data_IF_131996302099
#
_entry.id   IF_131996302099
#
_cell.length_a   1.000
_cell.length_b   1.000
_cell.length_c   1.000
_cell.angle_alpha   90.00
_cell.angle_beta   90.00
_cell.angle_gamma   90.00
#
_symmetry.space_group_name_H-M   'P 1'
#
loop_
_entity.id
_entity.type
_entity.pdbx_description
1 polymer ?
#
# COMPACT_ATOMS: atom_id res chain seq x y z
N UNK A 1 -33.08 -12.60 -1.28
CA UNK A 1 -32.57 -11.28 -1.30
C UNK A 1 -31.08 -11.57 -1.65
N UNK A 2 -30.50 -10.31 -2.31
CA UNK A 2 -29.43 -10.27 -3.51
C UNK A 2 -28.10 -10.64 -2.29
N UNK A 3 -27.53 -11.90 -2.96
CA UNK A 3 -26.40 -11.36 -2.28
C UNK A 3 -25.24 -10.65 -2.54
N UNK A 4 -25.35 -9.30 -2.02
CA UNK A 4 -24.62 -8.28 -2.07
C UNK A 4 -23.30 -8.28 -2.30
N UNK A 5 -22.36 -8.25 -2.67
CA UNK A 5 -20.83 -8.50 -2.66
C UNK A 5 -20.04 -7.38 -1.92
N UNK A 6 -19.46 -7.57 -0.76
CA UNK A 6 -19.00 -6.62 0.13
C UNK A 6 -17.99 -6.15 -0.19
N UNK A 7 -17.86 -5.09 -0.74
CA UNK A 7 -16.46 -4.11 -1.10
C UNK A 7 -16.03 -3.76 -0.19
N UNK A 8 -16.45 -3.64 1.13
CA UNK A 8 -15.81 -3.17 2.33
C UNK A 8 -14.90 -4.46 2.86
N UNK A 9 -15.33 -5.78 2.30
CA UNK A 9 -14.52 -6.48 3.12
C UNK A 9 -13.53 -6.67 1.86
N UNK A 10 -13.89 -6.93 1.12
CA UNK A 10 -13.07 -7.07 -0.49
C UNK A 10 -11.75 -5.60 -0.03
N UNK A 11 -11.95 -4.26 -0.23
CA UNK A 11 -10.87 -3.45 -0.12
C UNK A 11 -10.17 -3.85 1.27
N UNK A 12 -10.77 -4.36 2.33
CA UNK A 12 -9.68 -5.18 3.61
C UNK A 12 -8.97 -6.27 3.40
N UNK A 13 -9.28 -7.06 2.44
CA UNK A 13 -8.62 -8.11 2.12
C UNK A 13 -7.59 -7.53 1.26
N UNK A 14 -7.85 -6.21 0.08
CA UNK A 14 -6.79 -6.12 -0.55
C UNK A 14 -5.60 -5.18 0.05
N UNK A 15 -6.04 -4.65 1.01
CA UNK A 15 -5.37 -3.75 2.38
C UNK A 15 -4.17 -4.48 2.92
N UNK A 16 -4.74 -5.54 3.15
CA UNK A 16 -4.04 -6.64 3.51
C UNK A 16 -2.52 -7.18 2.32
N UNK A 17 -3.28 -7.05 1.34
CA UNK A 17 -2.17 -7.93 0.71
C UNK A 17 -0.79 -6.69 0.24
N UNK A 18 -1.64 -5.36 0.40
CA UNK A 18 -0.41 -4.03 0.65
C UNK A 18 0.45 -4.32 1.92
N UNK A 19 -0.25 -4.80 2.76
CA UNK A 19 0.55 -4.48 3.93
C UNK A 19 1.45 -5.63 4.18
N UNK A 20 1.15 -6.84 3.41
CA UNK A 20 2.45 -7.79 2.95
C UNK A 20 3.57 -7.56 2.43
N UNK A 21 3.40 -6.70 1.60
CA UNK A 21 4.31 -6.42 0.53
C UNK A 21 5.08 -4.68 1.32
N UNK A 22 4.65 -3.93 1.99
CA UNK A 22 4.93 -2.39 2.68
C UNK A 22 5.63 -3.02 4.07
N UNK A 23 5.02 -4.49 4.77
CA UNK A 23 6.23 -4.32 5.99
C UNK A 23 7.53 -4.69 5.84
N UNK A 24 7.75 -5.58 4.68
CA UNK A 24 9.50 -5.36 4.45
C UNK A 24 9.95 -4.55 3.93
N UNK A 25 9.22 -3.57 3.62
CA UNK A 25 9.81 -2.63 2.63
C UNK A 25 9.95 -1.03 3.83
N UNK A 26 9.05 -1.01 5.03
CA UNK A 26 8.99 -0.36 5.89
C UNK A 26 10.20 -0.91 6.55
N UNK A 27 10.80 -2.16 6.58
CA UNK A 27 11.96 -2.56 7.54
C UNK A 27 13.43 -2.64 6.88
N UNK A 28 12.89 -2.79 5.36
CA UNK A 28 14.45 -2.13 4.80
C UNK A 28 14.61 -0.66 5.05
N UNK A 29 13.45 0.25 5.17
CA UNK A 29 13.63 1.82 4.90
C UNK A 29 14.13 2.12 6.72
N UNK A 30 13.79 1.58 7.14
CA UNK A 30 14.43 1.79 8.74
C UNK A 30 15.68 1.33 8.91
N UNK A 31 16.00 0.44 8.38
CA UNK A 31 17.68 0.47 8.47
C UNK A 31 18.12 1.15 7.49
N UNK A 32 17.53 2.08 6.26
CA UNK A 32 18.24 3.08 5.58
C UNK A 32 18.08 4.42 6.72
N UNK A 33 17.20 4.91 7.30
CA UNK A 33 16.71 5.99 8.15
C UNK A 33 17.65 5.77 9.26
N UNK A 34 18.38 4.40 9.97
CA UNK A 34 19.36 4.47 10.64
C UNK A 34 20.40 4.91 10.25
N UNK A 35 21.08 4.47 9.08
CA UNK A 35 22.36 4.43 8.46
C UNK A 35 22.36 5.97 8.27
N UNK A 36 21.15 6.88 7.86
CA UNK A 36 21.71 8.04 7.49
C UNK A 36 21.38 9.00 8.51
N UNK A 37 20.90 8.90 9.95
CA UNK A 37 21.13 9.15 11.63
C UNK A 37 22.89 8.91 11.80
N UNK A 38 23.14 7.82 11.76
CA UNK A 38 24.64 7.55 12.09
C UNK A 38 25.59 8.25 10.78
N UNK A 39 25.02 8.32 9.84
CA UNK A 39 26.06 9.51 8.80
C UNK A 39 26.05 11.11 9.17
N UNK A 40 24.78 11.34 9.79
CA UNK A 40 24.46 12.60 10.11
C UNK A 40 24.06 13.30 9.15
N UNK A 41 23.32 12.73 7.92
CA UNK A 41 23.41 13.11 6.62
C UNK A 41 21.57 13.48 6.41
N UNK A 42 21.36 15.01 6.46
CA UNK A 42 19.95 15.37 7.12
C UNK A 42 18.92 15.20 6.03
N UNK A 43 19.60 15.26 4.41
CA UNK A 43 19.00 15.11 3.33
C UNK A 43 18.32 13.43 3.31
N UNK A 44 19.19 12.74 3.49
CA UNK A 44 18.66 11.00 3.75
C UNK A 44 18.20 11.12 4.40
N UNK A 45 18.46 11.52 5.92
CA UNK A 45 17.31 11.39 6.81
C UNK A 45 15.41 11.70 5.97
N UNK A 46 15.51 12.67 5.63
CA UNK A 46 14.42 13.68 5.06
C UNK A 46 13.76 12.68 4.01
N UNK A 47 14.11 12.39 3.36
CA UNK A 47 14.13 11.44 2.12
C UNK A 47 13.37 10.21 2.67
N UNK A 48 14.14 9.73 3.77
CA UNK A 48 13.83 8.32 4.32
C UNK A 48 12.78 8.26 5.27
N UNK A 49 12.59 9.26 5.84
CA UNK A 49 11.12 9.71 6.94
C UNK A 49 10.15 9.67 6.11
N UNK A 50 10.15 10.50 4.88
CA UNK A 50 9.04 10.95 3.74
C UNK A 50 8.48 9.91 3.07
N UNK A 51 9.17 8.51 2.98
CA UNK A 51 9.11 7.34 2.04
C UNK A 51 8.38 6.26 3.46
N UNK A 52 9.31 6.12 4.36
CA UNK A 52 8.70 5.55 5.61
C UNK A 52 6.73 6.23 6.07
N UNK A 53 6.70 7.21 6.01
CA UNK A 53 5.36 8.07 5.86
C UNK A 53 4.58 7.70 4.41
N UNK A 54 4.61 7.65 3.37
CA UNK A 54 4.51 7.06 2.70
C UNK A 54 3.93 5.55 2.50
N UNK A 55 4.78 4.77 3.07
CA UNK A 55 4.71 3.41 2.79
C UNK A 55 3.09 2.84 4.54
N UNK A 56 3.62 3.92 5.28
CA UNK A 56 2.48 3.47 6.22
C UNK A 56 1.14 4.29 5.70
N UNK A 57 0.96 4.81 5.06
CA UNK A 57 -0.16 5.59 4.10
C UNK A 57 -0.74 4.66 2.71
N UNK A 58 0.42 3.76 2.81
CA UNK A 58 0.12 2.99 1.12
C UNK A 58 -1.24 2.42 1.24
N UNK A 59 -2.20 1.92 1.91
CA UNK A 59 -3.60 1.66 2.25
C UNK A 59 -4.45 1.88 1.99
N UNK A 60 -4.25 3.81 2.22
CA UNK A 60 -5.36 5.11 1.72
C UNK A 60 -6.01 4.67 0.47
N UNK A 61 -4.96 5.11 -0.13
CA UNK A 61 -5.55 4.52 -2.06
C UNK A 61 -6.68 3.41 -2.20
N UNK A 62 -6.74 2.19 -0.97
CA UNK A 62 -7.69 1.59 -1.43
C UNK A 62 -9.06 2.29 -0.98
N UNK A 63 -8.95 2.92 0.17
CA UNK A 63 -9.98 3.64 1.03
C UNK A 63 -10.65 4.65 -0.05
N UNK A 64 -9.97 5.36 -0.46
CA UNK A 64 -10.33 6.71 -1.79
C UNK A 64 -10.88 6.01 -3.15
N UNK A 65 -10.59 4.49 -3.22
CA UNK A 65 -10.91 3.78 -4.38
C UNK A 65 -12.54 4.11 -4.56
N UNK A 66 -13.05 3.86 -6.32
CA UNK A 66 -14.64 3.80 -6.39
C UNK A 66 -14.52 2.55 -7.00
N UNK A 67 -15.36 1.81 -6.39
CA UNK A 67 -15.72 0.99 -7.05
C UNK A 67 -16.88 0.55 -7.73
N UNK A 68 -17.15 0.64 -8.89
CA UNK A 68 -18.47 0.61 -9.63
C UNK A 68 -18.74 -0.88 -9.59
N UNK A 69 -17.99 -1.72 -9.76
CA UNK A 69 -18.59 -2.98 -10.27
C UNK A 69 -19.40 -3.98 -9.06
N UNK A 70 -20.62 -4.61 -9.73
CA UNK A 70 -21.25 -4.98 -8.94
C UNK A 70 -21.50 -6.76 -8.87
N UNK A 71 -20.25 -7.41 -9.47
CA UNK A 71 -19.89 -9.22 -9.29
C UNK A 71 -18.45 -9.30 -8.36
N UNK A 72 -18.01 -10.30 -8.21
CA UNK A 72 -16.78 -10.61 -7.67
C UNK A 72 -15.42 -10.37 -8.89
N UNK A 73 -16.21 -11.00 -9.61
CA UNK A 73 -15.00 -10.57 -11.16
C UNK A 73 -14.30 -9.19 -11.22
N UNK A 74 -15.66 -8.46 -11.42
CA UNK A 74 -15.20 -6.94 -11.53
C UNK A 74 -14.65 -6.40 -10.62
N UNK A 75 -15.25 -6.83 -8.87
CA UNK A 75 -14.80 -6.10 -7.65
C UNK A 75 -12.76 -6.29 -7.30
N UNK A 76 -13.27 -7.67 -8.04
CA UNK A 76 -11.15 -8.13 -7.71
C UNK A 76 -10.55 -7.32 -8.87
N UNK A 77 -11.15 -7.33 -9.92
CA UNK A 77 -10.27 -6.33 -11.22
C UNK A 77 -9.91 -5.16 -10.82
N UNK A 78 -10.95 -4.42 -10.75
CA UNK A 78 -10.56 -3.30 -9.93
C UNK A 78 -10.20 -2.72 -8.98
N UNK A 79 -9.94 -3.65 -8.10
CA UNK A 79 -8.74 -3.69 -6.64
C UNK A 79 -7.67 -4.16 -7.18
N UNK A 80 -7.19 -4.92 -7.69
CA UNK A 80 -5.90 -4.91 -8.53
C UNK A 80 -5.25 -3.94 -9.38
N UNK A 81 -6.23 -2.95 -9.71
CA UNK A 81 -5.45 -1.62 -10.56
C UNK A 81 -4.96 -0.67 -9.13
N UNK A 82 -5.65 -1.00 -8.07
CA UNK A 82 -5.25 0.06 -7.25
C UNK A 82 -4.15 -0.55 -6.35
N UNK A 83 -3.11 -0.03 -6.82
CA UNK A 83 -1.63 -0.37 -6.18
C UNK A 83 -0.58 0.63 -6.97
N UNK A 84 0.01 1.20 -5.95
CA UNK A 84 1.26 2.40 -6.17
C UNK A 84 2.35 1.51 -6.34
N UNK A 85 2.20 1.04 -7.78
CA UNK A 85 4.05 0.81 -8.35
C UNK A 85 4.97 1.68 -7.87
N UNK A 86 4.97 2.80 -7.73
CA UNK A 86 6.19 3.49 -7.57
C UNK A 86 6.77 3.42 -6.13
N UNK A 87 6.03 3.21 -5.13
CA UNK A 87 5.87 3.01 -3.69
C UNK A 87 6.41 1.51 -3.19
N UNK A 88 5.96 0.83 -4.13
CA UNK A 88 5.39 -0.89 -3.60
C UNK A 88 5.73 -1.57 -4.28
N UNK A 89 6.83 -1.05 -6.15
CA UNK A 89 6.89 -2.18 -6.60
C UNK A 89 5.81 -2.91 -7.41
N UNK A 90 5.93 -3.81 -8.57
CA UNK A 90 5.24 -4.66 -9.31
C UNK A 90 3.97 -4.97 -8.41
N UNK A 91 2.86 -5.35 -9.02
CA UNK A 91 1.85 -5.46 -8.64
C UNK A 91 1.82 -6.75 -8.71
N UNK A 92 1.75 -7.57 -8.02
CA UNK A 92 1.87 -9.03 -7.93
C UNK A 92 0.59 -9.59 -8.04
N UNK A 93 -0.42 -9.19 -8.46
CA UNK A 93 -2.04 -9.45 -8.86
C UNK A 93 -2.20 -9.04 -10.25
#
# INVERSE_FOLDING_TARGET
MPIGINVNKAKELHKEKIRQVRNPLLQSEDVTFMRAVEADDTDAKTASATRKQQLRDATNIVDSATITATDVTGVTNQLKQVWDTDLLGDNPL
#
